data_IF_821486825807
#
_entry.id   IF_821486825807
#
_cell.length_a   1.000
_cell.length_b   1.000
_cell.length_c   1.000
_cell.angle_alpha   90.00
_cell.angle_beta   90.00
_cell.angle_gamma   90.00
#
_symmetry.space_group_name_H-M   'P 1'
#
loop_
_entity.id
_entity.type
_entity.pdbx_description
1 polymer ?
#
# COMPACT_ATOMS: atom_id res chain seq x y z
N UNK A 1 17.26 10.29 -8.67
CA UNK A 1 16.28 11.15 -7.53
C UNK A 1 16.43 11.78 -6.87
N UNK A 2 17.43 11.66 -6.13
CA UNK A 2 17.61 13.06 -4.94
C UNK A 2 17.50 14.30 -5.21
N UNK A 3 17.61 14.86 -6.94
CA UNK A 3 17.18 16.15 -7.62
C UNK A 3 15.50 16.54 -7.38
N UNK A 4 14.81 15.33 -7.02
CA UNK A 4 13.20 15.62 -6.75
C UNK A 4 13.05 15.79 -5.35
N UNK A 5 13.87 15.88 -4.30
CA UNK A 5 13.75 15.93 -3.05
C UNK A 5 13.13 17.30 -3.11
N UNK A 6 12.15 17.40 -2.11
CA UNK A 6 11.50 18.63 -1.32
C UNK A 6 10.96 18.08 -0.28
N UNK A 7 11.21 18.61 0.64
CA UNK A 7 10.35 18.41 1.98
C UNK A 7 9.15 18.23 2.51
N UNK A 8 7.99 19.44 1.08
CA UNK A 8 6.68 19.74 1.79
C UNK A 8 6.32 18.76 0.96
N UNK A 9 6.87 17.70 -0.19
CA UNK A 9 6.24 16.66 -1.16
C UNK A 9 6.83 15.51 -0.61
N UNK A 10 8.00 15.57 0.41
CA UNK A 10 7.95 14.62 1.43
C UNK A 10 6.41 14.08 2.30
N UNK A 11 5.89 15.15 2.85
CA UNK A 11 5.25 15.74 3.92
C UNK A 11 3.89 15.14 2.90
N UNK A 12 3.58 15.48 1.74
CA UNK A 12 2.22 15.03 1.27
C UNK A 12 2.33 13.69 0.58
N UNK A 13 3.74 13.02 0.42
CA UNK A 13 3.82 11.67 -0.04
C UNK A 13 3.28 10.61 1.14
N UNK A 14 4.10 11.06 2.15
CA UNK A 14 4.17 10.22 3.43
C UNK A 14 2.61 10.28 3.92
N UNK A 15 1.66 11.34 4.05
CA UNK A 15 0.24 11.67 4.27
C UNK A 15 -0.57 10.50 3.34
N UNK A 16 -0.15 10.38 1.64
CA UNK A 16 -0.26 9.65 0.74
C UNK A 16 0.10 7.72 1.21
N UNK A 17 0.98 7.91 1.64
CA UNK A 17 1.55 6.12 2.29
C UNK A 17 0.55 6.07 3.07
N UNK A 18 0.15 7.04 4.07
CA UNK A 18 -0.78 6.44 4.96
C UNK A 18 -2.23 6.49 4.46
N UNK A 19 -2.41 6.55 3.92
CA UNK A 19 -3.58 5.79 3.20
C UNK A 19 -4.18 4.79 2.98
N UNK A 20 -3.04 3.72 2.95
CA UNK A 20 -2.93 2.58 2.63
C UNK A 20 -4.04 2.21 3.73
N UNK A 21 -3.50 2.65 5.10
CA UNK A 21 -4.54 1.71 6.41
C UNK A 21 -5.70 2.10 6.42
N UNK A 22 -6.37 3.30 6.02
CA UNK A 22 -7.50 4.13 5.64
C UNK A 22 -8.82 3.79 4.79
N UNK A 23 -7.89 3.33 3.81
CA UNK A 23 -8.76 2.97 2.56
C UNK A 23 -9.40 1.67 2.72
N UNK A 24 -9.03 0.52 2.92
CA UNK A 24 -10.03 -0.61 3.51
C UNK A 24 -11.23 -0.83 4.51
N UNK A 25 -10.93 0.65 5.45
CA UNK A 25 -11.68 0.84 6.14
C UNK A 25 -12.86 1.22 5.85
N UNK A 26 -12.25 2.60 5.29
CA UNK A 26 -13.44 3.48 4.70
C UNK A 26 -14.24 2.55 4.31
N UNK A 27 -13.77 2.15 3.14
CA UNK A 27 -15.00 1.20 1.77
C UNK A 27 -15.37 0.17 2.73
N UNK A 28 -15.01 -0.37 3.81
CA UNK A 28 -15.82 -1.73 4.90
C UNK A 28 -17.08 -0.99 5.69
N UNK A 29 -16.77 0.11 5.96
CA UNK A 29 -17.99 1.12 6.91
C UNK A 29 -18.87 1.39 6.36
N UNK A 30 -18.58 1.50 4.70
CA UNK A 30 -19.69 2.81 4.11
C UNK A 30 -20.38 1.46 3.47
N UNK A 31 -19.85 0.52 2.69
CA UNK A 31 -20.48 -1.04 2.63
C UNK A 31 -21.46 -0.90 3.74
N UNK A 32 -20.48 -1.04 5.02
CA UNK A 32 -21.62 -1.85 5.72
C UNK A 32 -23.11 -0.51 6.18
N UNK A 33 -22.61 0.77 6.38
CA UNK A 33 -23.92 1.31 6.56
C UNK A 33 -24.67 1.73 5.63
N UNK A 34 -24.54 1.32 4.17
CA UNK A 34 -24.99 1.39 3.33
C UNK A 34 -26.26 -0.24 3.01
N UNK A 35 -25.73 -1.47 4.40
CA UNK A 35 -26.50 -2.31 4.25
C UNK A 35 -26.03 -3.54 3.15
N UNK A 36 -25.12 -3.20 2.46
CA UNK A 36 -24.10 -4.02 1.43
C UNK A 36 -23.60 -5.42 2.05
N UNK A 37 -23.91 -6.18 2.58
CA UNK A 37 -23.74 -7.14 3.45
C UNK A 37 -23.11 -8.21 2.86
N UNK A 38 -23.34 -8.36 1.74
CA UNK A 38 -22.50 -9.66 0.98
C UNK A 38 -21.20 -8.95 0.22
N UNK A 39 -21.64 -7.71 -0.40
CA UNK A 39 -19.88 -6.97 -0.82
C UNK A 39 -19.30 -6.53 0.73
N UNK A 40 -19.35 -6.65 1.08
CA UNK A 40 -18.86 -6.26 2.73
C UNK A 40 -18.16 -7.43 2.95
N UNK A 41 -18.43 -8.73 2.90
CA UNK A 41 -17.75 -10.00 3.25
C UNK A 41 -17.04 -10.06 2.25
N UNK A 42 -17.71 -10.36 0.82
CA UNK A 42 -16.36 -10.55 -0.40
C UNK A 42 -15.64 -10.00 -0.25
N UNK A 43 -15.57 -8.25 0.19
CA UNK A 43 -14.74 -7.53 0.11
C UNK A 43 -13.35 -7.66 1.01
N UNK A 44 -13.96 -7.99 2.34
CA UNK A 44 -13.23 -8.27 3.35
C UNK A 44 -12.36 -9.48 3.44
N UNK A 45 -12.88 -10.61 2.66
CA UNK A 45 -12.20 -11.59 2.15
C UNK A 45 -11.14 -11.45 1.45
N UNK A 46 -11.32 -10.81 -0.04
CA UNK A 46 -10.63 -10.54 -1.00
C UNK A 46 -8.97 -9.44 -0.51
N UNK A 47 -9.58 -8.93 0.82
CA UNK A 47 -8.66 -7.73 1.12
C UNK A 47 -7.76 -8.89 2.29
N UNK A 48 -8.03 -9.50 2.95
CA UNK A 48 -7.46 -10.47 4.32
C UNK A 48 -6.74 -11.38 3.12
N UNK A 49 -7.31 -12.52 2.00
CA UNK A 49 -6.56 -13.24 1.06
C UNK A 49 -5.56 -12.41 0.57
N UNK A 50 -5.22 -11.00 0.05
CA UNK A 50 -4.50 -10.31 -0.50
C UNK A 50 -3.25 -10.35 0.33
N UNK A 51 -3.45 -10.00 2.03
CA UNK A 51 -2.67 -9.78 2.79
C UNK A 51 -1.99 -11.20 3.08
N UNK A 52 -2.79 -12.29 3.28
CA UNK A 52 -2.16 -13.43 3.38
C UNK A 52 -0.76 -13.86 2.02
N UNK A 53 -1.31 -13.39 0.68
CA UNK A 53 -0.51 -13.68 -0.13
C UNK A 53 0.24 -13.12 0.08
N UNK A 54 0.37 -11.85 0.66
CA UNK A 54 1.79 -10.68 0.50
C UNK A 54 2.84 -11.27 1.56
N UNK A 55 2.12 -11.90 2.37
CA UNK A 55 2.99 -12.94 3.96
C UNK A 55 3.74 -14.06 3.06
N UNK A 56 3.13 -14.69 2.03
CA UNK A 56 3.71 -16.03 1.58
C UNK A 56 4.83 -15.26 0.77
N UNK A 57 4.15 -13.93 0.09
CA UNK A 57 5.63 -13.49 -0.47
C UNK A 57 6.84 -13.48 -0.27
N UNK A 58 6.79 -12.56 0.79
CA UNK A 58 7.71 -12.51 2.13
C UNK A 58 8.12 -13.06 2.41
N UNK A 59 7.98 -14.12 2.77
CA UNK A 59 8.64 -15.62 3.44
C UNK A 59 9.22 -16.40 2.43
N UNK A 60 8.60 -16.27 1.00
CA UNK A 60 9.83 -17.04 0.09
C UNK A 60 10.61 -15.69 -0.66
N UNK A 61 10.37 -14.62 -0.34
CA UNK A 61 11.11 -13.55 -1.09
C UNK A 61 11.58 -12.24 -0.08
N UNK A 62 12.36 -12.71 1.00
CA UNK A 62 12.41 -11.90 2.32
C UNK A 62 13.36 -10.70 2.05
N UNK A 63 13.12 -9.87 1.10
CA UNK A 63 13.81 -8.50 0.40
C UNK A 63 13.86 -7.12 1.28
N UNK A 64 14.47 -6.90 1.48
CA UNK A 64 14.71 -5.46 2.41
C UNK A 64 14.79 -4.40 1.27
N UNK A 65 13.72 -3.21 1.83
CA UNK A 65 13.73 -1.85 1.24
C UNK A 65 15.08 -1.05 0.86
N UNK A 66 14.71 -0.19 -0.21
CA UNK A 66 16.29 0.88 -0.68
C UNK A 66 16.49 1.73 0.73
N UNK A 67 15.74 1.29 1.57
CA UNK A 67 16.18 2.82 2.72
C UNK A 67 17.17 1.98 3.71
N UNK A 68 17.54 0.53 3.44
CA UNK A 68 18.56 0.10 4.21
C UNK A 68 19.49 -0.55 3.60
N UNK A 69 19.28 -0.73 2.55
CA UNK A 69 20.24 -1.43 1.69
C UNK A 69 21.14 -0.64 0.89
N UNK A 70 20.62 0.59 0.36
CA UNK A 70 20.85 1.45 -0.50
C UNK A 70 21.14 2.82 0.02
N UNK A 71 21.51 2.72 2.07
CA UNK A 71 21.71 4.08 3.03
C UNK A 71 23.14 4.98 2.65
N UNK A 72 24.30 4.00 2.13
CA UNK A 72 25.35 4.46 1.93
C UNK A 72 25.63 4.72 0.19
N UNK A 73 24.68 4.79 -0.46
CA UNK A 73 24.41 5.56 -1.96
C UNK A 73 23.81 6.67 -1.60
N UNK A 74 23.03 7.50 -0.45
CA UNK A 74 22.40 8.49 -0.35
C UNK A 74 23.58 8.94 -0.02
N UNK A 75 22.90 10.60 -0.34
CA UNK A 75 24.17 11.92 -0.25
C UNK A 75 23.02 12.56 0.81
N UNK A 76 21.78 12.65 0.80
CA UNK A 76 20.72 13.46 1.75
C UNK A 76 19.92 12.86 2.28
N UNK A 77 19.94 12.74 3.64
CA UNK A 77 18.63 12.06 4.09
C UNK A 77 17.45 12.64 3.61
N UNK A 78 16.64 11.60 4.03
CA UNK A 78 14.63 12.32 3.45
C UNK A 78 14.38 12.82 5.05
N UNK A 79 14.14 14.20 4.26
CA UNK A 79 13.50 15.15 5.54
C UNK A 79 12.15 15.56 5.13
N UNK A 80 11.17 16.04 5.83
CA UNK A 80 9.81 16.51 5.87
C UNK A 80 9.75 17.69 6.73
N UNK A 81 8.97 18.66 6.75
CA UNK A 81 8.70 20.30 7.45
C UNK A 81 7.97 19.74 8.58
N UNK A 82 6.77 18.82 8.71
CA UNK A 82 6.25 18.68 10.06
C UNK A 82 5.81 17.24 10.05
N UNK A 83 4.99 16.33 8.97
CA UNK A 83 4.77 15.01 9.33
C UNK A 83 5.92 14.28 9.27
N UNK A 84 6.96 13.98 8.18
CA UNK A 84 7.45 12.86 7.89
C UNK A 84 8.48 11.78 8.99
N UNK A 85 8.79 12.96 9.45
CA UNK A 85 10.25 12.47 10.56
C UNK A 85 8.96 11.91 11.50
N UNK A 86 8.15 12.28 12.14
CA UNK A 86 7.00 11.80 13.31
C UNK A 86 6.57 10.41 12.87
N UNK A 87 5.93 10.73 11.36
CA UNK A 87 5.99 9.34 10.73
C UNK A 87 6.42 8.25 10.87
N UNK A 88 7.33 8.64 10.31
CA UNK A 88 8.40 7.57 9.48
C UNK A 88 9.08 6.73 10.76
N UNK A 89 8.96 7.60 12.18
CA UNK A 89 10.01 7.03 12.84
C UNK A 89 8.71 6.08 13.73
N UNK A 90 7.59 6.43 13.76
CA UNK A 90 6.54 6.09 14.32
C UNK A 90 6.24 4.09 13.71
N UNK A 91 6.10 4.76 12.10
CA UNK A 91 6.10 2.98 11.11
C UNK A 91 7.63 2.48 11.34
N UNK A 92 8.63 2.77 11.50
CA UNK A 92 10.10 2.27 11.58
C UNK A 92 9.46 1.34 13.36
N UNK A 93 9.18 2.17 14.07
CA UNK A 93 9.19 1.32 15.95
C UNK A 93 8.05 0.50 15.66
N UNK A 94 6.71 0.50 14.90
CA UNK A 94 5.38 -0.59 14.70
C UNK A 94 6.79 -1.50 13.85
N UNK A 95 6.97 -1.19 13.12
CA UNK A 95 7.59 -2.49 11.63
C UNK A 95 9.12 -3.09 12.53
N UNK A 96 8.43 -4.10 13.25
CA UNK A 96 9.58 -5.32 14.08
C UNK A 96 10.43 -6.03 12.81
N UNK A 97 9.45 -6.54 11.63
CA UNK A 97 9.84 -7.32 10.66
C UNK A 97 10.35 -6.34 9.01
N UNK A 98 11.99 -5.91 8.74
CA UNK A 98 11.90 -5.33 7.97
C UNK A 98 12.55 -6.06 6.17
N UNK A 99 11.93 -7.84 6.53
CA UNK A 99 12.02 -8.06 5.08
C UNK A 99 10.93 -8.59 4.33
N UNK A 100 9.76 -7.38 4.21
CA UNK A 100 8.56 -7.54 3.62
C UNK A 100 8.68 -6.14 2.33
N UNK A 101 9.62 -6.57 1.99
CA UNK A 101 9.99 -5.19 0.60
C UNK A 101 8.88 -6.01 -0.46
N UNK A 102 8.95 -7.41 -1.02
CA UNK A 102 8.78 -8.21 -2.15
C UNK A 102 7.73 -9.02 -2.05
N UNK A 103 6.20 -9.40 -2.72
CA UNK A 103 6.01 -8.23 -3.24
C UNK A 103 5.22 -6.80 -2.22
N UNK A 104 5.48 -5.59 -2.55
CA UNK A 104 4.86 -4.45 -2.59
C UNK A 104 3.19 -4.71 -1.86
N UNK A 105 3.03 -4.97 -0.85
CA UNK A 105 1.53 -5.26 -0.03
C UNK A 105 0.94 -3.86 0.02
N UNK A 106 1.47 -2.89 0.29
CA UNK A 106 1.26 -1.32 0.30
C UNK A 106 0.36 -1.06 -1.14
N UNK A 107 1.35 -1.64 -2.19
CA UNK A 107 0.34 -1.55 -3.73
C UNK A 107 -0.05 -2.44 -3.86
N UNK A 108 -0.55 -3.60 -3.89
CA UNK A 108 -1.26 -4.89 -4.06
C UNK A 108 -2.56 -4.73 -3.23
N UNK A 109 -2.68 -4.43 -2.24
CA UNK A 109 -3.80 -4.38 -1.02
C UNK A 109 -4.50 -2.94 -1.76
N UNK A 110 -3.90 -2.24 -1.79
CA UNK A 110 -4.16 -0.40 -2.01
C UNK A 110 -5.08 -0.69 -3.71
N UNK A 111 -4.42 -1.64 -4.66
CA UNK A 111 -5.39 -1.91 -5.76
C UNK A 111 -6.40 -2.76 -5.80
N UNK A 112 -6.17 -3.78 -4.99
CA UNK A 112 -7.56 -4.80 -4.49
C UNK A 112 -8.22 -4.07 -4.16
N UNK A 113 -8.41 -2.69 -3.40
CA UNK A 113 -9.54 -1.92 -2.33
C UNK A 113 -10.08 -0.84 -3.74
N UNK A 114 -9.05 -0.57 -4.51
CA UNK A 114 -9.41 0.38 -6.03
C UNK A 114 -10.66 -0.84 -6.57
N UNK A 115 -10.17 -1.80 -6.85
CA UNK A 115 -10.81 -2.45 -7.77
C UNK A 115 -12.13 -2.82 -7.03
N UNK A 116 -12.08 -3.43 -5.77
CA UNK A 116 -13.51 -3.13 -5.00
C UNK A 116 -14.24 -2.20 -5.33
N UNK A 117 -13.48 -0.83 -4.78
CA UNK A 117 -14.14 0.64 -4.77
C UNK A 117 -14.81 0.97 -6.29
N UNK A 118 -14.32 0.06 -7.40
CA UNK A 118 -15.12 -0.03 -8.43
C UNK A 118 -16.17 -0.88 -8.72
N UNK A 119 -16.05 -1.85 -8.08
CA UNK A 119 -17.06 -3.26 -8.22
C UNK A 119 -18.28 -2.37 -7.46
N UNK A 120 -18.13 -1.94 -6.39
CA UNK A 120 -19.01 -2.06 -5.43
C UNK A 120 -19.66 -0.46 -4.62
N UNK A 121 -18.72 0.53 -4.91
CA UNK A 121 -19.06 2.07 -4.58
C UNK A 121 -18.07 2.63 -5.48
N UNK A 122 -18.14 3.46 -6.65
CA UNK A 122 -17.64 3.61 -7.79
C UNK A 122 -17.49 5.28 -7.12
N UNK A 123 -18.09 6.41 -6.14
CA UNK A 123 -18.21 7.43 -5.69
C UNK A 123 -16.62 7.20 -4.92
N UNK A 124 -16.22 6.56 -4.21
CA UNK A 124 -15.00 6.32 -3.50
C UNK A 124 -14.44 6.23 -4.73
N UNK A 125 -13.64 6.08 -5.62
CA UNK A 125 -13.05 5.83 -7.25
C UNK A 125 -12.46 7.41 -6.95
N UNK A 126 -12.96 9.14 -7.21
CA UNK A 126 -12.54 9.96 -6.91
C UNK A 126 -11.89 10.40 -6.19
N UNK A 127 -11.96 10.08 -4.92
CA UNK A 127 -10.95 9.85 -3.18
C UNK A 127 -9.74 8.79 -3.34
N UNK A 128 -10.09 7.36 -3.89
CA UNK A 128 -9.33 6.46 -3.46
C UNK A 128 -8.11 6.72 -4.93
N UNK A 129 -8.17 7.00 -6.23
CA UNK A 129 -7.61 6.91 -7.17
C UNK A 129 -6.57 8.10 -6.54
N UNK A 130 -6.31 9.23 -6.79
CA UNK A 130 -5.60 9.77 -5.92
C UNK A 130 -4.56 9.69 -5.02
N UNK A 131 -4.99 9.03 -4.08
CA UNK A 131 -4.54 8.41 -2.59
C UNK A 131 -3.81 7.11 -3.49
N UNK A 132 -4.39 6.64 -4.28
CA UNK A 132 -3.43 5.34 -4.60
C UNK A 132 -2.46 5.95 -5.19
N UNK A 133 -2.44 7.17 -6.50
CA UNK A 133 -1.12 7.72 -7.39
C UNK A 133 -0.05 8.36 -6.13
N UNK A 134 -0.39 8.65 -5.05
CA UNK A 134 0.11 9.34 -4.34
C UNK A 134 0.85 8.33 -3.63
N UNK A 135 0.31 7.46 -2.96
CA UNK A 135 0.96 6.14 -2.39
C UNK A 135 1.75 5.23 -3.05
N UNK A 136 1.65 4.96 -3.94
CA UNK A 136 2.96 4.48 -5.27
C UNK A 136 3.96 5.01 -5.35
N UNK A 137 3.45 6.63 -5.63
CA UNK A 137 4.53 7.35 -5.85
C UNK A 137 5.29 7.68 -4.58
N UNK A 138 4.97 7.13 -3.30
CA UNK A 138 5.73 7.06 -2.04
C UNK A 138 6.52 6.69 -1.84
N UNK A 139 6.11 5.28 -2.30
CA UNK A 139 7.01 4.03 -1.71
C UNK A 139 7.76 4.05 -3.05
N UNK A 140 8.15 4.19 -3.74
CA UNK A 140 9.43 4.69 -4.34
C UNK A 140 10.29 5.69 -4.28
N UNK A 141 9.69 6.84 -3.80
CA UNK A 141 9.64 8.72 -3.22
C UNK A 141 10.15 8.26 -1.64
N UNK A 142 10.08 7.48 -0.84
CA UNK A 142 10.18 7.76 0.72
C UNK A 142 11.35 6.16 0.49
N UNK A 143 12.19 5.53 -0.51
CA UNK A 143 12.60 4.47 -0.25
C UNK A 143 12.01 3.19 -0.07
N UNK A 144 10.88 2.80 0.35
CA UNK A 144 10.47 1.40 0.96
C UNK A 144 10.49 0.54 0.47
N UNK A 145 10.28 0.84 -1.30
CA UNK A 145 10.48 -0.17 -2.23
C UNK A 145 10.98 0.23 -3.19
N UNK A 146 11.84 -1.06 -3.83
CA UNK A 146 11.87 -0.64 -5.67
C UNK A 146 10.76 -0.93 -6.34
N UNK A 147 10.70 -0.52 -7.76
CA UNK A 147 9.92 -0.48 -8.53
C UNK A 147 9.26 -2.24 -8.90
N UNK A 148 10.60 -3.24 -8.92
CA UNK A 148 9.88 -4.55 -8.95
C UNK A 148 8.58 -5.35 -8.17
N UNK A 149 8.74 -3.91 -6.62
CA UNK A 149 8.30 -4.55 -5.42
C UNK A 149 6.85 -4.16 -5.86
N UNK A 150 6.83 -2.65 -6.45
CA UNK A 150 5.71 -2.25 -7.31
C UNK A 150 5.03 -3.26 -7.95
N UNK A 151 5.67 -3.57 -9.11
CA UNK A 151 5.07 -4.97 -10.17
C UNK A 151 4.68 -5.71 -9.64
N UNK A 152 5.38 -6.69 -8.54
CA UNK A 152 5.20 -7.74 -7.45
C UNK A 152 3.35 -7.37 -7.25
N UNK A 153 3.27 -6.18 -6.41
CA UNK A 153 2.16 -5.87 -5.72
C UNK A 153 1.01 -5.62 -6.83
N UNK A 154 1.07 -5.25 -8.19
CA UNK A 154 0.33 -5.32 -9.27
C UNK A 154 0.27 -6.67 -10.00
N UNK A 155 0.80 -7.61 -9.83
CA UNK A 155 0.65 -9.21 -10.43
C UNK A 155 0.02 -9.71 -8.84
N UNK A 156 0.05 -9.64 -7.19
CA UNK A 156 -0.61 -9.98 -6.23
C UNK A 156 -1.45 -9.60 -6.55
N UNK A 157 -2.29 -8.43 -7.16
CA UNK A 157 -3.76 -7.90 -6.88
C UNK A 157 -4.60 -8.84 -7.87
N UNK A 158 -3.54 -9.06 -9.06
CA UNK A 158 -4.05 -9.76 -10.32
C UNK A 158 -4.38 -11.27 -9.61
N UNK A 159 -3.50 -12.05 -9.15
CA UNK A 159 -4.07 -13.57 -8.88
C UNK A 159 -4.83 -13.55 -7.68
N UNK A 160 -5.02 -12.25 -6.42
CA UNK A 160 -6.17 -12.37 -5.81
C UNK A 160 -7.52 -12.13 -6.13
N UNK A 161 -7.56 -11.66 -6.93
CA UNK A 161 -8.67 -11.19 -7.83
C UNK A 161 -9.50 -12.67 -8.76
N UNK A 162 -7.79 -13.39 -9.24
CA UNK A 162 -8.48 -14.63 -10.49
C UNK A 162 -8.70 -15.43 -8.79
N UNK A 163 -8.18 -15.70 -7.96
CA UNK A 163 -8.38 -16.63 -6.78
C UNK A 163 -9.72 -16.37 -6.15
N UNK A 164 -9.95 -15.04 -5.69
CA UNK A 164 -11.43 -14.95 -5.03
C UNK A 164 -12.47 -15.39 -6.02
N UNK A 165 -12.47 -15.37 -7.23
CA UNK A 165 -13.42 -15.70 -8.13
C UNK A 165 -13.58 -17.33 -8.98
N UNK A 166 -12.18 -18.09 -7.83
CA UNK A 166 -12.47 -19.58 -8.04
C UNK A 166 -13.14 -19.79 -6.84
N UNK A 167 -13.06 -18.84 -5.95
CA UNK A 167 -12.87 -19.51 -4.64
C UNK A 167 -14.55 -19.42 -3.52
N UNK A 168 -15.16 -17.70 -3.92
CA UNK A 168 -15.72 -17.02 -3.70
C UNK A 168 -17.33 -17.06 -4.30
N UNK A 169 -18.16 -17.90 -4.81
CA UNK A 169 -19.42 -18.12 -5.31
C UNK A 169 -20.54 -18.48 -4.61
#
# INVERSE_FOLDING_TARGET
MERFYNPYLTDLLIIGYCTYYFMPVILGVILKIQGKEKEFQEGLFTVLLCFYLSYVGYVLFPALGPRYTMLHLQQKPLEGVFLFDGINHLLNSLERIKRDAFPSGHTGITLVVLYLAMKFERRLLWAFVPCTMLLIIATIYCRFHYGVDILGGVLLTGITILTVRVLYK
#
